data_IF_187399508071
#
_entry.id   IF_187399508071
#
_cell.length_a   1.000
_cell.length_b   1.000
_cell.length_c   1.000
_cell.angle_alpha   90.00
_cell.angle_beta   90.00
_cell.angle_gamma   90.00
#
_symmetry.space_group_name_H-M   'P 1'
#
loop_
_entity.id
_entity.type
_entity.pdbx_description
1 polymer ?
#
# COMPACT_ATOMS: atom_id res chain seq x y z
N UNK A 1 -21.61 49.48 -6.18
CA UNK A 1 -20.48 48.85 -4.90
C UNK A 1 -20.90 47.49 -4.59
N UNK A 2 -20.12 47.02 -5.46
CA UNK A 2 -18.61 46.38 -5.67
C UNK A 2 -18.13 45.87 -3.61
N UNK A 3 -18.00 44.96 -3.47
CA UNK A 3 -17.20 44.18 -2.37
C UNK A 3 -17.45 42.96 -2.64
N UNK A 4 -16.90 42.09 -3.58
CA UNK A 4 -15.42 41.12 -3.95
C UNK A 4 -15.76 39.96 -2.56
N UNK A 5 -15.48 38.80 -2.81
CA UNK A 5 -15.20 37.86 -3.52
C UNK A 5 -13.92 37.49 -3.01
N UNK A 6 -14.11 36.67 -1.35
CA UNK A 6 -13.01 35.98 -0.79
C UNK A 6 -12.42 34.90 -1.96
N UNK A 7 -11.42 35.16 -2.21
CA UNK A 7 -11.14 34.18 -3.43
C UNK A 7 -10.61 32.50 -2.72
N UNK A 8 -10.61 31.73 -3.16
CA UNK A 8 -10.32 30.35 -2.66
C UNK A 8 -8.59 30.35 -3.11
N UNK A 9 -7.74 30.75 -2.04
CA UNK A 9 -6.35 30.47 -2.72
C UNK A 9 -5.76 30.79 -1.22
N UNK A 10 -5.31 29.71 -0.21
CA UNK A 10 -4.14 30.18 0.72
C UNK A 10 -4.53 28.72 1.20
N UNK A 11 -4.08 27.30 0.89
CA UNK A 11 -3.88 26.46 1.95
C UNK A 11 -2.51 27.03 2.75
N UNK A 12 -2.75 27.14 3.68
CA UNK A 12 -1.85 27.48 5.03
C UNK A 12 -2.07 26.22 5.68
N UNK A 13 -0.42 25.56 5.68
CA UNK A 13 -0.36 24.28 6.46
C UNK A 13 0.23 24.87 7.68
N UNK A 14 -1.25 24.86 8.56
CA UNK A 14 -1.16 25.20 10.14
C UNK A 14 -0.02 24.14 10.42
N UNK A 15 1.15 24.58 10.67
CA UNK A 15 2.18 23.37 11.56
C UNK A 15 2.15 22.90 13.07
N UNK A 16 2.19 21.90 12.55
CA UNK A 16 1.43 20.71 14.29
C UNK A 16 2.14 22.54 15.65
N UNK A 17 2.85 22.48 15.44
CA UNK A 17 3.30 23.42 16.75
C UNK A 17 2.12 24.51 17.01
N UNK A 18 1.22 25.12 15.74
CA UNK A 18 0.29 25.91 15.68
C UNK A 18 -0.63 25.04 16.60
N UNK A 19 -1.22 23.96 16.21
CA UNK A 19 -2.37 23.53 16.45
C UNK A 19 -2.00 22.38 18.13
N UNK A 20 -1.17 22.59 18.30
CA UNK A 20 -0.87 22.63 19.91
C UNK A 20 -1.51 23.48 20.83
N UNK A 21 -0.65 24.82 20.30
CA UNK A 21 -0.86 25.97 20.67
C UNK A 21 -2.40 26.48 21.13
N UNK A 22 -3.14 26.38 19.69
CA UNK A 22 -4.60 26.67 20.35
C UNK A 22 -5.54 25.74 21.03
N UNK A 23 -5.02 24.90 21.62
CA UNK A 23 -6.13 23.89 22.38
C UNK A 23 -6.65 23.16 21.33
N UNK A 24 -6.80 22.91 19.94
CA UNK A 24 -7.41 22.34 19.49
C UNK A 24 -6.65 21.06 19.61
N UNK A 25 -5.73 20.23 19.83
CA UNK A 25 -5.26 18.96 20.09
C UNK A 25 -4.90 19.08 21.45
N UNK A 26 -4.88 17.69 22.20
CA UNK A 26 -5.43 17.23 23.48
C UNK A 26 -3.66 17.13 23.67
N UNK A 27 -3.20 17.39 24.82
CA UNK A 27 -1.22 17.31 25.43
C UNK A 27 -1.16 16.13 25.05
N UNK A 28 0.23 15.41 24.33
CA UNK A 28 0.38 13.73 24.02
C UNK A 28 0.05 12.80 25.43
N UNK A 29 -0.81 12.31 25.59
CA UNK A 29 -0.83 10.89 26.16
C UNK A 29 0.45 10.21 26.24
N UNK A 30 1.11 9.37 26.69
CA UNK A 30 2.18 8.17 26.58
C UNK A 30 1.72 7.80 25.28
N UNK A 31 2.00 7.73 24.50
CA UNK A 31 1.80 7.70 22.57
C UNK A 31 1.61 5.78 22.93
N UNK A 32 1.00 5.30 22.50
CA UNK A 32 0.71 4.17 22.45
C UNK A 32 1.63 3.78 20.73
N UNK A 33 2.66 2.94 20.55
CA UNK A 33 3.10 2.86 19.32
C UNK A 33 3.22 1.22 18.31
N UNK A 34 3.48 0.90 17.24
CA UNK A 34 3.44 -0.12 16.69
C UNK A 34 3.64 -1.49 17.92
N UNK A 35 4.70 -1.41 18.44
CA UNK A 35 4.74 -2.25 19.26
C UNK A 35 3.75 -2.88 19.95
N UNK A 36 2.41 -2.75 19.96
CA UNK A 36 1.57 -2.96 20.85
C UNK A 36 0.71 -3.68 19.57
N UNK A 37 0.93 -3.35 18.43
CA UNK A 37 0.13 -4.24 17.64
C UNK A 37 0.54 -5.48 16.52
N UNK A 38 -0.23 -6.46 17.08
CA UNK A 38 0.53 -7.96 15.84
C UNK A 38 0.67 -7.32 14.77
N UNK A 39 1.61 -7.29 14.13
CA UNK A 39 2.08 -7.02 12.35
C UNK A 39 1.76 -8.45 11.91
N UNK A 40 1.35 -8.51 10.98
CA UNK A 40 0.99 -9.85 10.06
C UNK A 40 1.81 -10.70 10.14
N UNK A 41 2.23 -11.73 10.87
CA UNK A 41 3.42 -12.17 10.93
C UNK A 41 3.99 -12.89 9.37
N UNK A 42 4.98 -12.96 9.58
CA UNK A 42 6.06 -13.70 8.26
C UNK A 42 5.80 -13.34 6.68
N UNK A 43 5.28 -11.92 6.15
CA UNK A 43 4.96 -11.62 5.18
C UNK A 43 5.92 -12.15 3.88
N UNK A 44 6.12 -13.31 3.12
CA UNK A 44 6.41 -13.71 2.25
C UNK A 44 7.20 -12.92 1.02
N UNK A 45 8.07 -12.94 1.87
CA UNK A 45 8.95 -11.24 0.86
C UNK A 45 9.09 -12.08 -0.40
N UNK A 46 8.89 -12.04 -1.60
CA UNK A 46 8.94 -11.40 -3.01
C UNK A 46 10.35 -11.59 -3.13
N UNK A 47 11.30 -12.45 -3.74
CA UNK A 47 13.02 -11.52 -4.58
C UNK A 47 12.24 -11.02 -5.71
N UNK A 48 13.31 -9.68 -5.92
CA UNK A 48 13.24 -9.04 -7.12
C UNK A 48 12.95 -9.91 -8.51
N UNK A 49 13.64 -11.29 -8.28
CA UNK A 49 13.69 -11.85 -9.61
C UNK A 49 12.83 -12.82 -9.35
N UNK A 50 11.73 -13.01 -8.68
CA UNK A 50 10.49 -14.05 -8.49
C UNK A 50 9.23 -13.64 -9.74
N UNK A 51 9.18 -14.83 -10.54
CA UNK A 51 8.52 -14.34 -11.62
C UNK A 51 6.80 -13.86 -10.86
N UNK A 52 6.33 -13.28 -11.85
CA UNK A 52 4.39 -12.56 -11.66
C UNK A 52 3.84 -13.60 -11.25
N UNK A 53 3.96 -14.88 -12.14
CA UNK A 53 3.16 -16.14 -12.24
C UNK A 53 3.32 -16.82 -10.95
N UNK A 54 4.48 -16.35 -9.97
CA UNK A 54 4.71 -17.31 -8.80
C UNK A 54 4.03 -16.19 -7.58
N UNK A 55 4.19 -14.99 -8.10
CA UNK A 55 3.67 -13.94 -7.16
C UNK A 55 1.86 -13.88 -7.21
N UNK A 56 1.44 -14.47 -8.51
CA UNK A 56 -0.09 -14.20 -8.69
C UNK A 56 -0.34 -15.48 -7.74
N UNK A 57 0.37 -16.83 -7.71
CA UNK A 57 -0.19 -18.17 -6.88
C UNK A 57 -0.02 -17.87 -5.82
N UNK A 58 0.99 -17.04 -4.81
CA UNK A 58 0.89 -16.58 -3.70
C UNK A 58 -0.13 -16.31 -3.08
N UNK A 59 -0.66 -14.85 -4.03
CA UNK A 59 -1.55 -14.13 -3.72
C UNK A 59 -3.06 -15.03 -3.46
N UNK A 60 -2.96 -15.34 -4.48
CA UNK A 60 -4.16 -16.17 -4.39
C UNK A 60 -4.66 -17.54 -3.32
N UNK A 61 -3.03 -18.11 -2.78
CA UNK A 61 -3.34 -19.24 -2.03
C UNK A 61 -3.31 -18.76 -0.74
N UNK A 62 -2.47 -17.10 -0.53
CA UNK A 62 -2.57 -16.87 0.87
C UNK A 62 -3.86 -15.61 1.29
N UNK A 63 -4.57 -15.78 -0.16
CA UNK A 63 -6.10 -14.48 0.05
C UNK A 63 -5.66 -13.25 0.05
N UNK A 64 -4.07 -12.82 -0.49
CA UNK A 64 -4.18 -11.31 -0.50
C UNK A 64 -3.57 -10.76 -1.71
N UNK A 65 -3.87 -9.04 -1.90
CA UNK A 65 -3.77 -8.39 -3.14
C UNK A 65 -2.48 -7.88 -2.80
N UNK A 66 -1.73 -7.77 -2.15
CA UNK A 66 -0.40 -7.42 -2.02
C UNK A 66 0.82 -8.43 -1.65
N UNK A 67 1.73 -8.18 -2.18
CA UNK A 67 3.34 -8.85 -1.28
C UNK A 67 4.46 -7.82 -1.41
N UNK A 68 5.04 -7.75 -0.34
CA UNK A 68 6.33 -6.93 -0.35
C UNK A 68 7.14 -8.06 -1.08
N UNK A 69 8.05 -6.74 -1.42
CA UNK A 69 9.33 -7.95 -1.87
C UNK A 69 10.68 -6.93 -1.14
N UNK A 70 11.66 -8.33 -1.47
CA UNK A 70 12.71 -7.65 -0.78
C UNK A 70 14.25 -8.45 -1.35
N UNK A 71 15.12 -7.25 -1.32
CA UNK A 71 16.42 -8.11 -1.58
C UNK A 71 17.70 -8.25 -0.67
N UNK A 72 17.35 -9.51 -0.12
CA UNK A 72 18.46 -10.14 1.05
C UNK A 72 17.61 -9.53 2.26
N UNK A 73 16.26 -9.17 2.30
CA UNK A 73 15.55 -8.88 3.45
C UNK A 73 15.93 -7.64 3.20
N UNK A 74 16.00 -6.78 2.83
CA UNK A 74 15.98 -5.31 2.39
C UNK A 74 14.59 -4.65 1.97
N UNK A 75 13.74 -3.86 2.45
CA UNK A 75 12.52 -3.52 1.55
C UNK A 75 13.16 -2.61 0.50
N UNK A 76 12.26 -3.37 -0.55
CA UNK A 76 12.58 -3.04 -2.43
C UNK A 76 11.05 -2.21 -2.66
N UNK A 77 9.56 -2.51 -2.00
CA UNK A 77 8.87 -2.26 -2.98
C UNK A 77 7.50 -2.86 -2.39
N UNK A 78 6.28 -2.39 -2.75
CA UNK A 78 5.07 -3.03 -3.10
C UNK A 78 4.82 -3.73 -4.07
N UNK A 79 4.39 -5.26 -4.63
CA UNK A 79 3.76 -5.53 -5.89
C UNK A 79 2.27 -5.86 -5.58
N UNK A 80 1.18 -4.98 -6.09
CA UNK A 80 -0.10 -5.34 -6.20
C UNK A 80 -0.31 -5.98 -7.27
N UNK A 81 -2.04 -7.34 -6.94
CA UNK A 81 -2.65 -8.07 -8.00
C UNK A 81 -3.03 -7.21 -9.02
N UNK A 82 -3.14 -5.83 -9.11
CA UNK A 82 -3.26 -4.80 -10.20
C UNK A 82 -2.11 -4.79 -11.13
N UNK A 83 -1.25 -4.77 -10.28
CA UNK A 83 0.07 -4.79 -11.76
C UNK A 83 0.26 -6.01 -12.30
N UNK A 84 0.03 -7.15 -11.70
CA UNK A 84 -0.24 -8.65 -12.47
C UNK A 84 -1.52 -8.50 -13.60
N UNK A 85 -2.67 -7.67 -13.17
CA UNK A 85 -3.85 -7.38 -13.90
C UNK A 85 -3.52 -6.97 -14.78
N UNK A 86 -2.69 -5.61 -14.78
CA UNK A 86 -2.55 -4.59 -16.39
C UNK A 86 -1.94 -5.55 -17.06
N UNK A 87 -0.95 -6.41 -16.41
CA UNK A 87 -0.38 -7.31 -17.25
C UNK A 87 -0.75 -8.30 -17.93
N UNK A 88 -2.08 -8.50 -18.24
CA UNK A 88 -2.94 -9.57 -18.76
C UNK A 88 -3.99 -8.88 -19.62
N UNK A 89 -4.02 -7.26 -19.60
CA UNK A 89 -4.41 -6.35 -20.47
C UNK A 89 -3.56 -6.27 -21.90
N UNK A 90 -3.82 -5.77 -22.83
CA UNK A 90 -3.16 -5.76 -23.94
C UNK A 90 -2.54 -4.38 -24.33
N UNK A 91 -1.35 -3.96 -24.63
CA UNK A 91 -0.98 -2.66 -24.40
C UNK A 91 -1.60 -1.41 -24.51
N UNK A 92 -1.96 -1.82 -24.91
CA UNK A 92 -3.12 -0.53 -26.30
C UNK A 92 -3.96 -0.14 -24.92
N UNK A 93 -4.03 -0.91 -23.82
CA UNK A 93 -5.01 -0.71 -22.70
C UNK A 93 -4.94 -0.34 -21.28
N UNK A 94 -3.28 -0.47 -21.31
CA UNK A 94 -2.15 -0.39 -19.81
C UNK A 94 -1.97 0.97 -19.75
N UNK A 95 -1.95 1.83 -18.98
CA UNK A 95 -1.25 2.89 -18.56
C UNK A 95 -2.39 3.95 -18.20
N UNK A 96 -2.29 5.20 -17.93
CA UNK A 96 -3.27 6.38 -17.61
C UNK A 96 -3.81 6.65 -18.88
N UNK A 97 -3.14 6.77 -20.15
CA UNK A 97 -4.07 7.18 -20.91
C UNK A 97 -4.49 5.82 -21.88
N UNK A 98 -4.20 4.60 -21.47
CA UNK A 98 -4.89 3.34 -22.17
C UNK A 98 -6.01 3.57 -22.69
N UNK A 99 -6.52 2.62 -23.81
CA UNK A 99 -7.99 2.43 -23.91
C UNK A 99 -9.13 1.81 -22.65
N UNK A 100 -9.86 3.01 -22.81
CA UNK A 100 -10.85 2.88 -21.52
C UNK A 100 -12.45 1.82 -22.19
N UNK A 101 -12.26 1.30 -23.08
CA UNK A 101 -13.07 0.10 -23.86
C UNK A 101 -13.28 -1.00 -24.22
N UNK A 102 -12.97 -1.68 -24.22
CA UNK A 102 -12.50 -3.40 -24.79
C UNK A 102 -13.64 -3.98 -25.19
N UNK A 103 -15.13 -3.65 -25.02
CA UNK A 103 -15.89 -4.49 -25.53
C UNK A 103 -15.97 -4.40 -26.90
N UNK A 104 -15.25 -4.22 -27.80
CA UNK A 104 -14.93 -4.34 -29.18
C UNK A 104 -13.90 -5.55 -29.37
N UNK A 105 -13.38 -6.09 -28.56
CA UNK A 105 -11.87 -7.12 -28.54
C UNK A 105 -12.91 -7.92 -28.34
N UNK A 106 -13.05 -9.38 -29.12
CA UNK A 106 -14.03 -10.41 -29.38
C UNK A 106 -13.43 -11.25 -28.17
N UNK A 107 -13.43 -12.90 -28.53
CA UNK A 107 -12.90 -13.42 -27.31
C UNK A 107 -11.91 -13.15 -26.59
N UNK A 108 -11.78 -12.55 -25.68
CA UNK A 108 -10.93 -12.13 -24.43
C UNK A 108 -10.33 -12.98 -23.59
N UNK A 109 -11.31 -14.26 -23.28
CA UNK A 109 -10.48 -15.26 -22.77
C UNK A 109 -9.12 -16.00 -23.37
N UNK A 110 -9.42 -16.48 -24.76
CA UNK A 110 -7.74 -16.64 -25.58
C UNK A 110 -6.86 -16.01 -25.21
N UNK A 111 -6.47 -14.41 -25.07
CA UNK A 111 -5.89 -13.30 -24.92
C UNK A 111 -5.17 -13.09 -23.29
N UNK A 112 -6.22 -13.23 -22.74
CA UNK A 112 -5.71 -12.96 -21.32
C UNK A 112 -5.40 -14.42 -20.51
N UNK A 113 -5.75 -16.00 -21.32
CA UNK A 113 -4.90 -17.23 -20.81
C UNK A 113 -3.87 -17.16 -21.61
N UNK A 114 -3.40 -16.35 -22.86
CA UNK A 114 -1.77 -16.76 -23.30
C UNK A 114 -1.59 -15.64 -22.46
N UNK A 115 -1.51 -14.16 -22.01
CA UNK A 115 -0.71 -13.70 -21.29
C UNK A 115 -0.56 -14.07 -19.58
N UNK A 116 -1.19 -14.86 -19.35
CA UNK A 116 -1.12 -15.73 -17.97
C UNK A 116 -0.03 -16.61 -18.29
N UNK A 117 0.19 -17.19 -19.42
CA UNK A 117 1.40 -18.17 -19.64
C UNK A 117 2.69 -17.32 -19.67
N UNK A 118 2.81 -15.75 -20.11
CA UNK A 118 3.55 -15.25 -20.49
C UNK A 118 4.02 -14.47 -18.53
N UNK A 119 3.72 -14.39 -18.09
CA UNK A 119 3.55 -14.08 -16.51
C UNK A 119 5.07 -15.06 -15.51
N UNK A 120 5.31 -16.21 -16.21
CA UNK A 120 5.75 -16.68 -15.81
C UNK A 120 7.07 -16.70 -16.56
N UNK A 121 7.16 -15.34 -17.34
CA UNK A 121 8.97 -15.48 -18.08
C UNK A 121 9.01 -13.67 -16.97
N UNK A 122 7.85 -12.81 -17.06
CA UNK A 122 8.39 -11.60 -16.52
C UNK A 122 8.79 -11.59 -14.83
N UNK A 123 9.25 -10.81 -14.18
CA UNK A 123 9.73 -10.72 -12.73
C UNK A 123 8.96 -9.72 -12.19
N UNK A 124 8.67 -9.80 -10.70
CA UNK A 124 8.16 -9.35 -10.13
C UNK A 124 8.77 -7.25 -10.18
N UNK A 125 10.32 -7.32 -10.70
CA UNK A 125 11.02 -6.08 -10.63
C UNK A 125 10.71 -5.49 -12.09
N UNK A 126 10.47 -6.42 -12.74
CA UNK A 126 9.76 -5.91 -14.36
C UNK A 126 8.28 -5.23 -14.33
N UNK A 127 7.44 -4.96 -13.44
CA UNK A 127 6.54 -3.56 -13.01
C UNK A 127 6.88 -2.76 -12.20
N UNK A 128 5.86 -1.66 -11.98
CA UNK A 128 6.53 -0.74 -10.91
C UNK A 128 5.89 -1.20 -9.86
N UNK A 129 7.39 -0.91 -8.76
CA UNK A 129 6.41 -1.57 -7.43
C UNK A 129 6.06 0.08 -6.95
N UNK A 130 5.38 0.16 -5.98
CA UNK A 130 4.65 1.17 -5.05
C UNK A 130 5.78 1.39 -4.02
N UNK A 131 6.40 2.65 -4.13
CA UNK A 131 6.79 3.50 -2.94
C UNK A 131 5.68 4.08 -1.93
N UNK A 132 5.72 3.27 -0.68
CA UNK A 132 4.21 3.62 0.14
C UNK A 132 5.92 3.87 1.34
N UNK A 133 4.71 5.11 1.89
CA UNK A 133 5.16 5.23 3.32
C UNK A 133 5.70 4.14 4.31
N UNK A 134 7.28 4.30 4.78
CA UNK A 134 7.12 3.41 5.98
C UNK A 134 7.04 3.69 7.32
N UNK A 135 6.92 2.88 8.32
CA UNK A 135 6.55 2.70 9.36
C UNK A 135 8.03 2.33 10.30
N UNK A 136 7.97 2.57 11.40
CA UNK A 136 8.97 1.99 12.24
C UNK A 136 8.05 1.44 13.57
N UNK A 137 8.61 0.64 14.83
CA UNK A 137 7.84 0.00 16.04
C UNK A 137 7.87 1.19 16.80
N UNK A 138 8.22 2.07 16.50
CA UNK A 138 7.71 3.65 17.34
C UNK A 138 7.07 4.33 17.01
N UNK A 139 6.17 4.57 15.72
CA UNK A 139 5.62 5.09 14.75
C UNK A 139 4.57 5.03 16.02
N UNK A 140 3.62 6.53 15.99
CA UNK A 140 2.44 6.57 17.07
C UNK A 140 1.21 5.58 16.45
N UNK A 141 0.34 5.22 17.00
CA UNK A 141 -0.60 4.36 16.22
C UNK A 141 -1.69 5.40 15.39
N UNK A 142 -1.55 6.38 16.08
CA UNK A 142 -2.40 7.55 15.12
C UNK A 142 -1.68 8.09 13.87
N UNK A 143 -0.74 8.03 13.59
CA UNK A 143 -0.20 8.61 12.79
C UNK A 143 -0.19 7.53 11.91
N UNK A 144 0.33 6.11 12.08
CA UNK A 144 -0.06 4.56 11.58
C UNK A 144 -1.33 4.66 10.92
N UNK A 145 -2.37 4.78 11.74
CA UNK A 145 -3.80 5.31 11.30
C UNK A 145 -4.17 6.70 9.94
N UNK A 146 -3.68 7.65 10.11
CA UNK A 146 -3.64 8.30 9.49
C UNK A 146 -2.73 8.02 7.94
N UNK A 147 -1.96 7.83 7.72
CA UNK A 147 -1.11 6.98 6.75
C UNK A 147 -1.73 5.62 6.35
N UNK A 148 -2.32 5.06 6.56
CA UNK A 148 -3.16 4.03 6.67
C UNK A 148 -4.68 4.18 5.95
N UNK A 149 -5.48 5.65 6.16
CA UNK A 149 -5.97 5.48 5.77
C UNK A 149 -5.83 6.66 4.23
N UNK A 150 -4.86 7.05 3.88
CA UNK A 150 -4.25 8.01 2.99
C UNK A 150 -3.90 7.26 1.87
N UNK A 151 -3.95 5.73 2.32
CA UNK A 151 -3.13 4.70 1.13
C UNK A 151 -3.63 3.29 1.27
N UNK A 152 -4.22 2.56 0.35
CA UNK A 152 -4.99 1.45 -0.45
C UNK A 152 -4.34 0.20 0.55
N UNK A 153 -2.78 0.46 0.11
CA UNK A 153 -2.45 -0.70 0.07
C UNK A 153 -1.85 -1.10 2.05
N UNK A 154 -1.91 -2.03 2.10
CA UNK A 154 -1.15 -2.37 3.66
C UNK A 154 0.46 -1.51 3.82
N UNK A 155 0.52 -1.00 5.11
CA UNK A 155 2.54 -0.22 4.67
C UNK A 155 3.21 -0.79 5.44
N UNK A 156 4.87 -1.07 5.19
CA UNK A 156 5.65 -1.61 5.69
C UNK A 156 6.11 -1.30 6.63
N UNK A 157 6.43 -2.22 7.92
CA UNK A 157 6.83 -1.76 9.35
C UNK A 157 8.30 -2.18 9.06
N UNK A 158 9.72 -1.16 8.90
CA UNK A 158 10.97 -1.68 9.52
C UNK A 158 11.55 -1.86 10.09
N UNK A 159 12.72 -2.44 10.60
CA UNK A 159 13.60 -2.62 11.69
C UNK A 159 14.53 -1.02 11.23
N UNK A 160 15.39 -0.90 12.44
CA UNK A 160 16.22 0.27 12.35
C UNK A 160 17.71 0.00 11.21
N UNK A 161 17.52 -1.23 10.79
CA UNK A 161 18.55 -2.07 9.40
C UNK A 161 17.92 -1.49 8.70
N UNK A 162 16.62 -1.01 8.47
CA UNK A 162 16.33 -1.18 7.10
C UNK A 162 15.58 -2.24 6.36
N UNK A 163 15.66 -3.29 7.44
CA UNK A 163 15.03 -4.72 6.94
C UNK A 163 13.75 -4.74 7.15
N UNK A 164 12.43 -5.64 6.54
CA UNK A 164 11.21 -5.56 6.45
C UNK A 164 10.85 -6.30 7.92
N UNK A 165 10.14 -5.64 8.98
CA UNK A 165 9.78 -6.22 10.12
C UNK A 165 8.36 -7.62 10.04
N UNK A 166 7.37 -6.63 9.12
CA UNK A 166 5.94 -7.12 8.89
C UNK A 166 5.02 -6.08 7.92
N UNK A 167 4.34 -6.54 8.14
CA UNK A 167 3.19 -5.11 7.25
C UNK A 167 1.76 -5.25 8.35
N UNK A 168 1.45 -3.37 8.53
CA UNK A 168 0.74 -2.89 8.93
C UNK A 168 -0.43 -2.76 8.34
N UNK A 169 -1.69 -3.73 8.37
CA UNK A 169 -3.16 -3.58 7.80
C UNK A 169 -3.82 -2.46 8.10
N UNK A 170 -5.05 -2.23 7.50
CA UNK A 170 -5.83 -1.08 8.24
C UNK A 170 -6.76 -2.17 9.24
N UNK A 171 -6.94 -3.76 8.73
CA UNK A 171 -7.67 -4.82 9.38
C UNK A 171 -7.19 -5.14 10.54
N UNK A 172 -5.74 -5.17 10.51
CA UNK A 172 -4.93 -5.54 11.74
C UNK A 172 -5.04 -4.69 12.39
N UNK A 173 -4.54 -3.31 12.05
CA UNK A 173 -5.01 -2.25 13.27
C UNK A 173 -6.30 -2.28 13.67
N UNK A 174 -7.74 -2.32 13.09
CA UNK A 174 -8.54 -2.37 13.78
C UNK A 174 -9.52 -3.20 14.77
N UNK A 175 -8.76 -4.31 14.44
CA UNK A 175 -9.12 -5.46 15.25
C UNK A 175 -8.10 -5.35 16.58
N UNK A 176 -7.24 -5.34 16.34
CA UNK A 176 -6.38 -4.74 17.60
C UNK A 176 -6.67 -3.68 18.31
N UNK A 177 -7.55 -2.68 17.90
CA UNK A 177 -8.48 -1.77 18.66
C UNK A 177 -9.81 -2.23 18.88
N UNK A 178 -10.15 -3.05 18.38
CA UNK A 178 -11.32 -3.73 18.82
C UNK A 178 -11.28 -4.48 20.49
N UNK A 179 -10.01 -5.35 20.28
CA UNK A 179 -9.03 -5.89 21.23
C UNK A 179 -8.86 -5.21 22.39
N UNK A 180 -8.54 -4.31 22.55
CA UNK A 180 -8.34 -3.09 23.50
C UNK A 180 -9.58 -2.92 24.12
N UNK A 181 -10.96 -2.57 23.33
CA UNK A 181 -11.69 -1.71 23.95
C UNK A 181 -12.47 -2.59 24.56
N UNK A 182 -12.17 -3.93 24.06
CA UNK A 182 -13.50 -5.24 24.98
C UNK A 182 -14.87 -5.28 24.42
N UNK A 183 -14.66 -5.00 23.01
CA UNK A 183 -16.24 -4.80 22.44
C UNK A 183 -15.74 -6.02 21.08
#
# INVERSE_FOLDING_TARGET
MVATRVQRHECATVSPAHLQKCGLYPRKPPAMTLRAVPLLPEPVCLRPDTSLLEALRLMLDKGVNHLPVCNGGIWAGLVDINDILGELLPASARGEHGLKDLRFVGDGTALIATHIKELAAKRVLDVELLDLPTLDEDTPLLEAALLLHRHAAPLPVLGADGRLKGMLSRRALLAHLIAQVGI
#
